data_IF_417075806845
#
_entry.id   IF_417075806845
#
_cell.length_a   1.000
_cell.length_b   1.000
_cell.length_c   1.000
_cell.angle_alpha   90.00
_cell.angle_beta   90.00
_cell.angle_gamma   90.00
#
_symmetry.space_group_name_H-M   'P 1'
#
loop_
_entity.id
_entity.type
_entity.pdbx_description
1 polymer ?
#
# COMPACT_ATOMS: atom_id res chain seq x y z
N UNK A 1 -6.65 20.23 -3.27
CA UNK A 1 -6.39 19.13 -3.86
C UNK A 1 -7.97 18.37 -4.30
N UNK A 2 -8.16 17.65 -5.53
CA UNK A 2 -9.24 16.47 -5.29
C UNK A 2 -8.55 15.42 -4.73
N UNK A 3 -9.28 15.03 -3.66
CA UNK A 3 -9.18 13.99 -3.27
C UNK A 3 -9.15 12.54 -4.32
N UNK A 4 -8.17 11.26 -4.41
CA UNK A 4 -8.36 10.31 -4.73
C UNK A 4 -9.63 9.77 -4.13
N UNK A 5 -9.93 8.89 -5.39
CA UNK A 5 -10.85 8.07 -5.68
C UNK A 5 -11.09 6.71 -5.44
N UNK A 6 -9.66 6.41 -5.86
CA UNK A 6 -9.50 5.12 -6.70
C UNK A 6 -7.87 5.56 -6.91
N UNK A 7 -7.10 3.86 -6.38
CA UNK A 7 -5.57 3.52 -6.29
C UNK A 7 -5.63 1.97 -7.09
N UNK A 8 -4.87 2.07 -8.27
CA UNK A 8 -4.38 1.02 -8.74
C UNK A 8 -3.22 0.79 -8.41
N UNK A 9 -2.87 -0.73 -7.50
CA UNK A 9 -1.52 -0.97 -7.60
C UNK A 9 -0.77 -2.33 -8.87
N UNK A 10 0.00 -1.85 -9.53
CA UNK A 10 0.30 -2.75 -10.64
C UNK A 10 1.67 -3.62 -10.03
N UNK A 11 1.14 -5.10 -10.24
CA UNK A 11 2.66 -5.78 -9.80
C UNK A 11 3.53 -5.56 -11.11
N UNK A 12 3.00 -5.80 -12.04
CA UNK A 12 3.82 -6.00 -13.06
C UNK A 12 4.50 -4.45 -13.25
N UNK A 13 4.12 -3.47 -13.07
CA UNK A 13 5.21 -2.06 -12.80
C UNK A 13 5.38 -1.68 -11.83
N UNK A 14 5.39 -2.27 -10.66
CA UNK A 14 5.75 -1.90 -9.20
C UNK A 14 5.55 -0.48 -8.98
N UNK A 15 4.32 0.11 -9.28
CA UNK A 15 3.54 1.17 -9.60
C UNK A 15 2.53 1.23 -9.01
N UNK A 16 2.27 2.36 -7.69
CA UNK A 16 0.88 2.68 -7.75
C UNK A 16 0.31 4.10 -8.28
N UNK A 17 -0.78 4.08 -9.16
CA UNK A 17 -1.39 4.97 -9.95
C UNK A 17 -2.79 5.39 -9.07
N UNK A 18 -3.07 6.51 -9.03
CA UNK A 18 -3.98 7.70 -8.19
C UNK A 18 -4.81 7.89 -9.00
N UNK A 19 -6.15 8.28 -9.04
CA UNK A 19 -7.18 8.52 -9.84
C UNK A 19 -8.16 9.54 -9.03
N UNK A 20 -8.52 10.53 -9.64
CA UNK A 20 -10.10 10.82 -9.22
C UNK A 20 -10.79 11.31 -10.53
N UNK A 21 -12.06 11.06 -10.55
CA UNK A 21 -13.10 11.43 -11.75
C UNK A 21 -12.43 9.96 -12.88
N UNK A 22 -11.61 9.23 -12.45
CA UNK A 22 -11.31 8.29 -13.85
C UNK A 22 -10.06 8.86 -14.25
N UNK A 23 -9.81 10.22 -13.82
CA UNK A 23 -8.12 11.03 -14.32
C UNK A 23 -7.23 10.81 -13.90
N UNK A 24 -6.31 10.31 -13.90
CA UNK A 24 -4.92 9.69 -13.48
C UNK A 24 -4.28 11.25 -12.57
N UNK A 25 -4.13 10.54 -11.74
CA UNK A 25 -3.56 12.22 -11.06
C UNK A 25 -2.06 11.76 -9.89
N UNK A 26 -1.47 10.77 -10.04
CA UNK A 26 -0.43 10.65 -9.20
C UNK A 26 0.26 9.23 -9.51
N UNK A 27 1.65 8.62 -10.30
CA UNK A 27 2.07 7.59 -10.23
C UNK A 27 3.31 7.43 -9.11
N UNK A 28 3.50 6.92 -8.22
CA UNK A 28 4.39 6.31 -7.18
C UNK A 28 4.80 5.13 -7.21
N UNK A 29 6.47 4.78 -7.76
CA UNK A 29 6.96 3.38 -7.71
C UNK A 29 7.32 2.74 -6.53
N UNK A 30 6.61 1.40 -6.52
CA UNK A 30 6.18 0.77 -4.91
C UNK A 30 7.49 -0.51 -4.83
N UNK A 31 7.32 -0.90 -3.66
CA UNK A 31 8.12 -2.11 -4.03
C UNK A 31 6.44 -3.79 -2.92
N UNK A 32 6.14 -3.86 -3.93
CA UNK A 32 5.30 -5.10 -3.24
C UNK A 32 6.51 -6.38 -2.97
N UNK A 33 5.56 -7.10 -2.48
CA UNK A 33 6.06 -8.79 -1.97
C UNK A 33 7.14 -9.57 -2.64
N UNK A 34 7.93 -9.89 -2.41
CA UNK A 34 9.04 -10.40 -2.84
C UNK A 34 8.40 -12.25 -3.04
N UNK A 35 7.68 -12.61 -2.81
CA UNK A 35 7.13 -13.74 -3.00
C UNK A 35 5.68 -13.49 -3.46
N UNK A 36 6.17 -12.27 -4.31
CA UNK A 36 4.75 -12.14 -5.25
C UNK A 36 3.53 -12.17 -4.76
N UNK A 37 2.51 -12.60 -5.96
CA UNK A 37 1.09 -12.48 -5.61
C UNK A 37 0.69 -13.43 -4.33
N UNK A 38 -0.57 -12.98 -4.20
CA UNK A 38 -1.22 -14.10 -2.91
C UNK A 38 -1.84 -13.76 -2.02
N UNK A 39 -2.69 -14.64 -1.39
CA UNK A 39 -3.68 -14.14 -0.75
C UNK A 39 -4.01 -14.92 0.80
N UNK A 40 -2.95 -16.14 0.96
CA UNK A 40 -3.11 -17.23 1.76
C UNK A 40 -2.02 -16.62 3.33
N UNK A 41 -2.68 -16.64 4.19
CA UNK A 41 -2.24 -15.85 5.09
C UNK A 41 -0.93 -17.05 5.86
N UNK A 42 0.01 -15.80 6.37
CA UNK A 42 1.64 -16.70 5.90
C UNK A 42 1.92 -16.63 5.21
N UNK A 43 1.61 -16.45 3.90
CA UNK A 43 2.55 -16.27 2.49
C UNK A 43 3.57 -15.68 2.10
N UNK A 44 3.70 -14.39 2.96
CA UNK A 44 4.72 -13.48 2.58
C UNK A 44 3.95 -12.71 1.15
N UNK A 45 3.32 -13.52 0.51
CA UNK A 45 2.85 -12.35 -0.92
C UNK A 45 2.23 -11.22 -0.38
N UNK A 46 1.91 -10.59 -1.58
CA UNK A 46 0.97 -9.21 -1.93
C UNK A 46 -0.52 -9.92 -2.58
N UNK A 47 -1.75 -9.56 -1.37
CA UNK A 47 -3.35 -10.08 -1.97
C UNK A 47 -3.62 -8.92 -3.64
N UNK A 48 -3.89 -9.84 -4.01
CA UNK A 48 -4.44 -9.80 -5.09
C UNK A 48 -6.21 -8.92 -4.88
N UNK A 49 -6.57 -8.61 -6.40
CA UNK A 49 -8.13 -7.96 -5.76
C UNK A 49 -8.65 -7.02 -5.22
N UNK A 50 -10.01 -6.48 -4.90
CA UNK A 50 -10.80 -5.74 -5.00
C UNK A 50 -10.26 -5.47 -3.05
N UNK A 51 -10.24 -4.37 -2.69
CA UNK A 51 -9.68 -3.38 -1.63
C UNK A 51 -10.47 -2.03 -1.14
N UNK A 52 -10.18 -2.07 -0.21
CA UNK A 52 -10.65 -0.29 0.44
C UNK A 52 -9.50 0.19 1.50
N UNK A 53 -9.03 1.85 1.77
CA UNK A 53 -8.42 1.95 2.53
C UNK A 53 -9.15 2.36 3.67
N UNK A 54 -9.22 0.52 4.43
CA UNK A 54 -9.98 0.92 6.18
C UNK A 54 -9.47 1.75 7.19
N UNK A 55 -8.35 2.60 7.27
CA UNK A 55 -8.18 3.31 7.95
C UNK A 55 -7.02 3.89 7.67
N UNK A 56 -6.65 4.92 8.47
CA UNK A 56 -5.68 5.55 7.86
C UNK A 56 -4.75 5.77 9.57
N UNK A 57 -3.68 6.01 10.05
CA UNK A 57 -2.54 6.24 10.97
C UNK A 57 -1.44 6.74 10.77
N UNK A 58 -1.27 7.82 12.03
CA UNK A 58 -0.28 8.62 11.71
C UNK A 58 0.15 9.85 11.32
N UNK A 59 -1.63 10.67 11.43
CA UNK A 59 -1.36 11.74 10.83
C UNK A 59 -0.94 12.68 12.05
N UNK A 60 -0.38 13.25 11.39
CA UNK A 60 0.47 14.97 12.54
C UNK A 60 1.57 14.27 13.05
N UNK A 61 2.06 13.08 12.85
CA UNK A 61 3.67 12.34 13.47
C UNK A 61 4.47 12.62 12.22
N UNK A 62 5.97 13.15 12.83
CA UNK A 62 7.34 13.37 12.17
C UNK A 62 7.41 12.36 10.60
N UNK A 63 8.09 12.90 9.76
CA UNK A 63 8.55 12.16 8.65
C UNK A 63 9.08 11.05 9.09
N UNK A 64 9.36 9.92 8.72
CA UNK A 64 10.44 8.29 9.21
C UNK A 64 9.43 8.10 10.63
N UNK A 65 8.39 8.36 10.94
CA UNK A 65 8.41 8.08 12.31
C UNK A 65 8.60 6.71 12.51
N UNK A 66 8.67 5.93 13.26
CA UNK A 66 8.63 4.35 13.20
C UNK A 66 7.33 3.92 14.10
N UNK A 67 6.53 3.20 13.08
CA UNK A 67 5.75 2.08 13.91
C UNK A 67 5.92 0.77 13.98
N UNK A 68 4.53 0.56 15.23
CA UNK A 68 5.07 -1.18 15.34
C UNK A 68 3.52 -1.14 16.22
N UNK A 69 2.92 -2.21 15.42
CA UNK A 69 1.47 -2.40 16.05
C UNK A 69 0.57 -1.26 15.41
N UNK A 70 0.94 -1.01 14.58
CA UNK A 70 0.62 0.83 14.51
C UNK A 70 0.22 1.21 15.09
N UNK A 71 1.54 1.85 15.88
CA UNK A 71 1.33 2.75 16.85
C UNK A 71 2.85 3.65 16.98
N UNK A 72 2.82 5.13 17.12
CA UNK A 72 4.23 5.19 17.32
C UNK A 72 5.27 4.44 18.20
N UNK A 73 6.24 4.35 18.09
CA UNK A 73 7.37 3.41 18.91
C UNK A 73 7.89 5.21 19.71
N UNK A 74 7.53 6.57 19.44
CA UNK A 74 8.51 7.66 19.59
C UNK A 74 9.35 7.95 19.10
N UNK A 75 10.24 6.88 18.52
CA UNK A 75 11.63 7.02 17.38
C UNK A 75 11.12 7.78 16.18
N UNK A 76 12.10 8.27 15.62
CA UNK A 76 12.38 8.77 14.20
C UNK A 76 13.41 7.98 13.56
N UNK A 77 13.16 7.43 12.12
CA UNK A 77 13.83 6.22 11.71
C UNK A 77 15.15 7.24 11.27
N UNK A 78 16.54 6.74 11.25
CA UNK A 78 17.73 7.14 10.96
C UNK A 78 18.73 6.27 10.65
N UNK A 79 20.17 6.40 9.70
CA UNK A 79 20.97 5.29 9.46
C UNK A 79 21.12 5.23 10.06
N UNK A 80 21.90 5.02 12.06
CA UNK A 80 22.44 4.59 12.97
C UNK A 80 21.36 3.69 13.49
N UNK A 81 20.22 4.20 13.44
CA UNK A 81 19.00 3.82 14.43
C UNK A 81 18.47 2.26 13.65
N UNK A 82 18.69 2.39 11.88
CA UNK A 82 18.93 1.67 11.05
C UNK A 82 20.12 0.24 11.07
N UNK A 83 21.22 0.63 11.47
CA UNK A 83 22.41 -0.44 11.69
C UNK A 83 22.57 -0.97 13.01
N UNK A 84 21.44 -0.68 14.20
CA UNK A 84 21.49 -1.18 15.67
C UNK A 84 20.37 -2.20 15.32
N UNK A 85 19.66 -2.21 14.04
CA UNK A 85 18.27 -3.17 13.83
C UNK A 85 18.64 -3.96 12.81
N UNK A 86 19.84 -4.13 11.82
CA UNK A 86 19.90 -5.36 10.55
C UNK A 86 18.84 -5.80 10.13
N UNK A 87 18.07 -6.14 9.18
CA UNK A 87 17.29 -6.76 8.66
C UNK A 87 15.69 -6.76 9.33
N UNK A 88 15.82 -5.83 10.44
CA UNK A 88 13.65 -5.16 10.55
C UNK A 88 13.32 -4.47 9.53
N UNK A 89 12.18 -5.04 9.85
CA UNK A 89 11.44 -4.44 8.11
C UNK A 89 10.49 -3.24 9.01
N UNK A 90 10.84 -2.14 8.87
CA UNK A 90 10.71 -0.85 8.54
C UNK A 90 9.48 -0.23 8.49
N UNK A 91 8.41 -0.46 9.22
CA UNK A 91 7.13 0.64 8.50
C UNK A 91 7.33 2.14 9.51
N UNK A 92 7.45 2.88 8.38
CA UNK A 92 7.63 4.10 8.80
C UNK A 92 6.63 5.37 8.34
N UNK A 93 6.25 6.37 8.59
CA UNK A 93 5.59 7.95 8.39
C UNK A 93 4.60 7.92 8.43
N UNK A 94 3.67 6.89 7.70
CA UNK A 94 2.15 6.56 7.89
C UNK A 94 1.59 5.11 7.13
N UNK A 95 0.37 4.68 7.85
CA UNK A 95 -0.06 3.36 7.95
C UNK A 95 -1.41 3.78 6.29
N UNK A 96 -1.62 3.67 5.71
CA UNK A 96 -3.13 3.29 5.24
C UNK A 96 -3.44 1.61 5.03
N UNK A 97 -4.18 1.22 6.13
CA UNK A 97 -4.38 -0.21 5.96
C UNK A 97 -5.64 -0.53 5.32
N UNK A 98 -4.81 -1.66 4.34
CA UNK A 98 -6.48 -1.96 3.79
C UNK A 98 -6.91 -3.27 3.90
N UNK A 99 -8.45 -3.20 3.77
CA UNK A 99 -9.42 -4.52 3.80
C UNK A 99 -9.68 -4.81 2.35
N UNK A 100 -9.70 -6.21 2.56
CA UNK A 100 -10.33 -6.73 1.26
C UNK A 100 -11.93 -6.91 0.98
N UNK A 101 -12.05 -6.83 -0.27
CA UNK A 101 -13.56 -6.86 0.04
C UNK A 101 -14.56 -8.01 -0.92
N UNK A 102 -13.92 -9.26 -1.23
CA UNK A 102 -13.94 -10.10 -2.50
C UNK A 102 -13.76 -11.35 -1.32
N UNK A 103 -14.70 -12.08 -0.66
CA UNK A 103 -15.34 -12.79 0.34
C UNK A 103 -14.44 -14.56 -0.45
N UNK A 104 -13.45 -14.78 0.15
CA UNK A 104 -12.86 -16.07 -0.09
C UNK A 104 -11.94 -15.88 -0.92
N UNK A 105 -11.84 -15.02 -1.67
CA UNK A 105 -10.27 -14.63 -1.98
C UNK A 105 -9.72 -13.47 -1.40
N UNK A 106 -10.03 -12.40 -1.12
CA UNK A 106 -9.27 -11.56 0.14
C UNK A 106 -9.73 -11.19 1.55
N UNK A 107 -10.68 -11.61 1.72
CA UNK A 107 -11.39 -11.12 2.66
C UNK A 107 -12.32 -12.39 3.09
N UNK A 108 -12.45 -12.39 4.46
CA UNK A 108 -12.71 -13.19 5.47
C UNK A 108 -11.46 -14.57 5.22
N UNK A 109 -12.25 -15.97 6.83
CA UNK A 109 -11.02 -17.19 6.41
C UNK A 109 -9.60 -16.77 6.42
N UNK A 110 -8.82 -17.57 5.79
CA UNK A 110 -7.49 -17.50 5.47
C UNK A 110 -6.79 -16.59 4.42
N UNK A 111 -7.77 -15.73 3.91
CA UNK A 111 -7.19 -15.16 2.94
C UNK A 111 -7.59 -13.65 3.23
N UNK A 112 -7.90 -13.32 4.56
CA UNK A 112 -8.33 -12.00 4.86
C UNK A 112 -7.27 -11.13 5.43
N UNK A 113 -6.78 -10.14 4.27
CA UNK A 113 -6.14 -9.22 3.84
C UNK A 113 -5.89 -8.16 5.10
N UNK A 114 -6.83 -7.99 5.96
CA UNK A 114 -7.09 -7.06 7.21
C UNK A 114 -6.41 -7.48 8.49
N UNK A 115 -6.94 -8.57 8.16
CA UNK A 115 -6.31 -9.68 9.72
C UNK A 115 -4.52 -9.97 8.95
N UNK A 116 -4.54 -10.00 7.72
CA UNK A 116 -2.76 -10.26 7.46
C UNK A 116 -2.20 -8.58 7.12
N UNK A 117 -2.91 -7.89 7.81
CA UNK A 117 -1.45 -6.38 8.23
C UNK A 117 -1.06 -5.33 6.83
N UNK A 118 -1.93 -5.89 6.45
CA UNK A 118 -1.37 -5.10 4.78
C UNK A 118 -1.67 -4.19 4.44
N UNK A 119 -0.58 -3.07 4.28
CA UNK A 119 -0.70 -1.90 4.34
C UNK A 119 0.19 -1.15 3.07
N UNK A 120 -0.08 0.13 2.95
CA UNK A 120 0.52 0.91 2.12
C UNK A 120 1.24 2.11 3.59
N UNK A 121 2.85 2.10 3.42
CA UNK A 121 3.64 2.35 4.25
C UNK A 121 4.72 2.88 3.83
N UNK A 122 5.62 3.72 4.70
CA UNK A 122 6.96 4.49 4.29
C UNK A 122 7.87 3.55 4.40
N UNK A 123 9.30 3.36 3.64
CA UNK A 123 10.41 2.65 4.11
C UNK A 123 11.63 3.32 3.79
N UNK A 124 12.79 3.07 4.70
CA UNK A 124 14.11 3.81 4.36
C UNK A 124 14.32 3.71 3.07
N UNK A 125 15.10 4.87 2.55
CA UNK A 125 15.84 5.18 1.60
C UNK A 125 16.58 3.77 1.08
N UNK A 126 17.00 3.25 1.91
CA UNK A 126 17.99 2.09 1.42
C UNK A 126 16.67 1.09 0.99
N UNK A 127 15.59 0.72 1.03
CA UNK A 127 15.00 0.11 0.46
C UNK A 127 14.78 0.12 -1.04
N UNK A 128 14.98 -0.63 -2.14
CA UNK A 128 14.73 -0.41 -3.56
C UNK A 128 13.40 0.10 -4.00
N UNK A 129 13.02 0.69 -4.72
CA UNK A 129 11.56 0.87 -5.33
C UNK A 129 11.31 0.17 -6.57
N UNK A 130 10.31 0.03 -7.29
CA UNK A 130 10.45 -0.70 -8.43
C UNK A 130 10.48 -2.06 -8.55
N UNK A 131 10.70 -2.72 -7.68
CA UNK A 131 10.99 -4.32 -7.46
C UNK A 131 10.40 -4.77 -6.41
N UNK A 132 10.09 -6.27 -6.51
CA UNK A 132 9.24 -6.66 -5.28
C UNK A 132 10.45 -6.97 -4.21
N UNK A 133 10.38 -6.65 -3.03
CA UNK A 133 11.44 -6.79 -1.91
C UNK A 133 10.57 -6.96 -0.18
N UNK A 134 9.32 -6.49 -0.45
CA UNK A 134 8.67 -6.31 0.92
C UNK A 134 8.37 -7.90 1.61
N UNK A 135 7.49 -7.96 2.32
CA UNK A 135 7.05 -9.32 3.21
C UNK A 135 5.39 -9.39 3.01
N UNK A 136 4.89 -8.56 2.12
CA UNK A 136 3.16 -8.33 1.51
C UNK A 136 2.96 -7.40 1.49
N UNK A 137 3.30 -6.46 2.54
CA UNK A 137 3.12 -4.96 2.28
C UNK A 137 3.08 -4.37 1.02
N UNK A 138 2.61 -2.81 1.37
CA UNK A 138 3.39 -2.05 -0.38
C UNK A 138 3.93 -0.79 0.48
N UNK A 139 5.47 -1.12 0.24
CA UNK A 139 6.75 -0.45 0.16
C UNK A 139 6.47 1.06 -0.55
N UNK A 140 6.40 2.59 0.51
CA UNK A 140 6.61 3.43 -0.62
C UNK A 140 7.70 4.26 0.07
N UNK A 141 8.11 5.21 -0.54
CA UNK A 141 8.64 6.44 -0.18
C UNK A 141 7.94 7.49 1.40
N UNK A 142 8.96 7.57 1.79
CA UNK A 142 8.22 8.25 2.86
C UNK A 142 7.58 9.79 2.25
N UNK A 143 7.71 10.53 1.35
CA UNK A 143 7.39 11.60 0.62
C UNK A 143 6.50 11.00 0.29
N UNK A 144 6.67 10.18 -0.79
CA UNK A 144 5.60 9.37 -1.71
C UNK A 144 4.27 9.25 -1.09
N UNK A 145 4.73 8.52 -0.03
CA UNK A 145 3.71 8.26 1.04
C UNK A 145 2.86 9.47 2.03
N UNK A 146 3.19 10.47 2.58
CA UNK A 146 3.05 11.99 2.88
C UNK A 146 1.75 12.69 1.55
N UNK A 147 2.17 12.51 0.65
CA UNK A 147 1.79 13.15 -0.75
C UNK A 147 0.67 12.45 -0.37
N UNK A 148 0.77 10.51 -1.02
CA UNK A 148 -0.81 9.83 -0.61
C UNK A 148 -1.60 10.03 0.30
N UNK A 149 -1.16 9.95 1.30
CA UNK A 149 -2.06 9.82 2.51
C UNK A 149 -2.38 11.14 2.77
N UNK A 150 -2.14 12.96 2.42
CA UNK A 150 -2.74 13.63 2.60
C UNK A 150 -4.12 13.53 1.38
N UNK A 151 -4.16 12.85 0.42
CA UNK A 151 -4.88 12.91 -0.80
C UNK A 151 -5.91 11.92 -0.78
N UNK A 152 -5.83 10.57 0.16
CA UNK A 152 -6.73 9.00 -0.31
C UNK A 152 -7.36 9.59 1.18
N UNK A 153 -9.17 9.30 1.08
CA UNK A 153 -9.97 8.85 1.89
C UNK A 153 -9.93 8.15 2.19
N UNK A 154 -10.33 7.86 3.63
CA UNK A 154 -11.05 6.13 4.17
C UNK A 154 -11.80 5.78 2.69
N UNK A 155 -11.90 4.48 2.92
CA UNK A 155 -12.98 4.01 1.76
C UNK A 155 -12.76 4.19 0.53
N UNK A 156 -11.92 5.04 0.34
CA UNK A 156 -10.87 5.20 -0.75
C UNK A 156 -10.75 3.65 -1.79
N UNK A 157 -11.06 3.25 -2.86
CA UNK A 157 -11.19 1.75 -3.30
C UNK A 157 -10.00 1.53 -3.57
N UNK A 158 -8.92 0.36 -3.27
CA UNK A 158 -8.13 -0.16 -4.16
C UNK A 158 -8.33 -1.34 -5.00
N UNK A 159 -7.44 -1.63 -6.05
CA UNK A 159 -7.78 -2.64 -6.95
C UNK A 159 -5.82 -2.52 -6.89
N UNK A 160 -5.58 -4.22 -6.73
CA UNK A 160 -4.48 -4.43 -6.82
C UNK A 160 -4.23 -5.79 -7.78
N UNK A 161 -3.44 -5.66 -8.39
CA UNK A 161 -3.60 -6.83 -9.67
C UNK A 161 -2.05 -7.18 -10.37
N UNK A 162 -1.96 -7.93 -11.34
CA UNK A 162 -0.78 -8.44 -12.20
C UNK A 162 -0.31 -7.76 -13.44
N UNK A 163 -1.68 -6.94 -13.51
CA UNK A 163 -1.33 -6.52 -15.06
C UNK A 163 -0.55 -5.05 -14.87
N UNK A 164 -0.15 -4.87 -16.27
CA UNK A 164 0.18 -3.22 -16.46
C UNK A 164 -0.73 -2.13 -15.93
N UNK A 165 -0.59 -1.40 -15.75
CA UNK A 165 -1.64 -0.07 -15.85
C UNK A 165 -2.01 0.39 -17.26
N UNK A 166 -2.88 -0.04 -18.10
CA UNK A 166 -3.14 0.75 -19.35
C UNK A 166 -3.46 1.81 -19.25
N UNK A 167 -2.55 2.88 -19.65
CA UNK A 167 -1.99 4.23 -19.64
C UNK A 167 -3.32 4.82 -21.32
N UNK A 168 -4.69 4.35 -20.80
CA UNK A 168 -5.30 4.92 -22.18
C UNK A 168 -6.69 4.29 -22.01
N UNK A 169 -7.21 3.60 -21.19
CA UNK A 169 -8.53 3.30 -20.54
C UNK A 169 -9.34 4.42 -20.13
N UNK A 170 -10.62 5.72 -20.87
CA UNK A 170 -11.06 6.51 -20.13
C UNK A 170 -12.61 5.43 -19.84
N UNK A 171 -12.70 5.15 -18.66
CA UNK A 171 -14.39 4.99 -18.00
C UNK A 171 -14.25 3.78 -18.74
N UNK A 172 -14.40 2.72 -18.73
CA UNK A 172 -15.56 1.37 -18.74
C UNK A 172 -15.23 0.13 -17.57
N UNK A 173 -14.49 0.07 -17.09
CA UNK A 173 -14.60 -0.80 -15.92
C UNK A 173 -15.14 -0.05 -14.43
N UNK A 174 -16.25 0.17 -14.30
CA UNK A 174 -16.93 0.66 -13.28
C UNK A 174 -18.58 0.36 -14.11
N UNK A 175 -18.76 -0.68 -14.19
CA UNK A 175 -19.94 -1.36 -15.06
C UNK A 175 -20.24 -2.34 -13.59
N UNK A 176 -20.38 -2.10 -12.51
CA UNK A 176 -21.37 -3.06 -11.58
C UNK A 176 -22.71 -3.33 -12.09
N UNK A 177 -22.75 -4.38 -12.76
CA UNK A 177 -23.97 -4.69 -12.70
C UNK A 177 -24.47 -4.91 -11.52
N UNK A 178 -25.60 -4.47 -11.50
CA UNK A 178 -26.45 -5.07 -10.43
C UNK A 178 -27.18 -6.45 -10.06
#
# INVERSE_FOLDING_TARGET
>A
MTPLDFLHISLADQCLYGFAGGQLRLRLPVSTALNGPGELNGSGCTPRGRHQVRAKIGEGLPLGAVLRGRRWTGEVWSPQLHEQFPGRDWILTRILWLSGCERGRNRLGQVDTFRRYIYLHGTPDTEPMGVPRSHGCIRLRNRDLMELFARVPVHCAVQIDEATCPLGIGTSCLSIKE
#
